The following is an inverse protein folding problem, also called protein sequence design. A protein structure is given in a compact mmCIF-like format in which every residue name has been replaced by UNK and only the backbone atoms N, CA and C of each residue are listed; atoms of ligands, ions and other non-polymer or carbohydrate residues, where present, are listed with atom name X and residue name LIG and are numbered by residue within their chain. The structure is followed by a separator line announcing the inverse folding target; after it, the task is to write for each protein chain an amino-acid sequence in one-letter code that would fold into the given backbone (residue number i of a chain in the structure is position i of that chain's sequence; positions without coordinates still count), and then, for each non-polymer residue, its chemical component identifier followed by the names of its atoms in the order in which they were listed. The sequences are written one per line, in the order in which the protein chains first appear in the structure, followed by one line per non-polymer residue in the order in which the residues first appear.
data_IF_583664080150
#
_entry.id   IF_583664080150
#
_cell.length_a   1.000
_cell.length_b   1.000
_cell.length_c   1.000
_cell.angle_alpha   90.00
_cell.angle_beta   90.00
_cell.angle_gamma   90.00
#
_symmetry.space_group_name_H-M   'P 1'
#
loop_
_entity.id
_entity.type
_entity.pdbx_description
1 polymer ?
#
# COMPACT_ATOMS: atom_id res chain seq x y z
N UNK A 1 -26.15 -7.30 -6.45
CA UNK A 1 -25.95 -7.65 -5.32
C UNK A 1 -24.01 -6.78 -5.20
N UNK A 2 -23.76 -6.23 -4.76
CA UNK A 2 -22.44 -6.28 -4.80
C UNK A 2 -21.71 -7.16 -3.66
N UNK A 3 -21.19 -8.26 -4.40
CA UNK A 3 -19.84 -9.21 -4.14
C UNK A 3 -18.73 -8.57 -3.03
N UNK A 4 -18.15 -8.45 -2.04
CA UNK A 4 -17.61 -8.72 -1.35
C UNK A 4 -16.06 -8.68 -2.40
N UNK A 5 -15.50 -7.55 -2.56
CA UNK A 5 -14.09 -7.34 -2.89
C UNK A 5 -12.79 -8.44 -2.36
N UNK A 6 -12.20 -9.10 -3.20
CA UNK A 6 -11.26 -10.34 -2.56
C UNK A 6 -10.13 -9.87 -3.12
N UNK A 7 -9.07 -10.08 -2.33
CA UNK A 7 -8.15 -10.07 -3.35
C UNK A 7 -6.96 -11.28 -3.63
N UNK A 8 -5.93 -11.28 -3.89
CA UNK A 8 -4.68 -12.13 -3.66
C UNK A 8 -3.30 -11.21 -4.07
N UNK A 9 -2.36 -12.34 -3.51
CA UNK A 9 -0.82 -11.66 -3.10
C UNK A 9 -0.31 -12.45 -3.72
N UNK A 10 0.60 -12.76 -4.62
CA UNK A 10 1.68 -13.42 -5.25
C UNK A 10 2.85 -12.52 -5.40
N UNK A 11 3.99 -13.38 -5.23
CA UNK A 11 5.45 -12.93 -5.30
C UNK A 11 5.99 -13.46 -6.07
N UNK A 12 7.28 -12.93 -6.64
CA UNK A 12 8.52 -13.72 -6.70
C UNK A 12 9.00 -14.93 -6.44
N UNK A 13 8.69 -15.27 -5.69
CA UNK A 13 9.14 -16.26 -4.71
C UNK A 13 8.47 -16.72 -3.65
N UNK A 14 8.45 -17.28 -2.60
CA UNK A 14 8.11 -17.40 -1.54
C UNK A 14 7.93 -16.15 -0.78
N UNK A 15 6.19 -15.92 -0.24
CA UNK A 15 6.03 -14.57 0.77
C UNK A 15 6.10 -14.81 1.72
N UNK A 16 6.66 -14.19 2.52
CA UNK A 16 6.90 -14.17 3.57
C UNK A 16 6.30 -12.74 4.59
N UNK A 17 6.26 -13.12 6.20
CA UNK A 17 5.88 -12.22 7.01
C UNK A 17 6.05 -12.34 8.37
N UNK A 18 6.64 -13.35 8.44
CA UNK A 18 7.36 -14.23 9.47
C UNK A 18 8.12 -13.03 10.50
N UNK A 19 8.70 -12.75 10.48
CA UNK A 19 9.17 -11.47 10.87
C UNK A 19 8.58 -10.85 12.47
N UNK A 20 8.84 -10.42 13.27
CA UNK A 20 8.34 -9.16 14.13
C UNK A 20 9.08 -8.05 14.13
N UNK A 21 7.94 -7.22 13.96
CA UNK A 21 8.81 -5.49 13.83
C UNK A 21 9.50 -5.42 14.69
N UNK A 22 10.85 -4.86 14.38
CA UNK A 22 12.14 -4.60 15.06
C UNK A 22 12.14 -3.40 15.24
N UNK A 23 11.11 -1.97 14.59
CA UNK A 23 11.75 -0.93 15.12
C UNK A 23 11.41 -0.36 16.76
N UNK A 24 12.23 0.49 16.82
CA UNK A 24 11.78 1.12 18.44
C UNK A 24 10.69 2.25 18.28
N UNK A 25 9.50 2.36 17.28
CA UNK A 25 8.74 3.44 16.72
C UNK A 25 7.48 3.16 16.00
N UNK A 26 6.98 2.84 16.23
CA UNK A 26 5.58 3.00 15.30
C UNK A 26 5.12 4.03 14.85
N UNK A 27 4.87 3.92 13.63
CA UNK A 27 3.96 5.08 12.73
C UNK A 27 2.74 5.46 13.26
N UNK A 28 2.74 6.68 14.10
CA UNK A 28 1.34 7.13 14.19
C UNK A 28 0.33 7.54 13.15
N UNK A 29 -0.93 7.34 14.06
CA UNK A 29 -1.85 7.35 12.79
C UNK A 29 -1.92 7.07 11.12
N UNK A 30 -1.34 5.89 10.96
CA UNK A 30 -1.45 5.51 9.87
C UNK A 30 -2.28 4.28 9.74
N UNK A 31 -3.37 3.80 11.25
CA UNK A 31 -4.13 2.79 11.48
C UNK A 31 -3.34 1.52 10.62
N UNK A 32 -2.56 1.02 10.48
CA UNK A 32 -1.98 -0.09 10.37
C UNK A 32 -1.21 -0.77 11.95
N UNK A 33 -1.34 -2.27 11.74
CA UNK A 33 -1.00 -3.06 12.83
C UNK A 33 0.39 -3.58 12.66
N UNK A 34 1.23 -2.99 13.23
CA UNK A 34 3.02 -2.96 13.16
C UNK A 34 3.26 -4.72 13.99
N UNK A 35 2.57 -5.41 13.71
CA UNK A 35 2.34 -6.54 14.68
C UNK A 35 3.99 -7.57 13.99
N UNK A 36 3.55 -7.62 12.75
CA UNK A 36 4.51 -7.80 11.54
C UNK A 36 5.52 -6.35 10.75
N UNK A 37 6.69 -7.09 10.28
CA UNK A 37 7.75 -6.57 9.84
C UNK A 37 7.10 -5.96 8.12
N UNK A 38 6.32 -6.25 8.08
CA UNK A 38 5.77 -6.27 6.67
C UNK A 38 5.43 -7.89 5.46
N UNK A 39 5.55 -7.56 4.47
CA UNK A 39 5.54 -8.58 3.35
C UNK A 39 6.90 -8.36 2.56
N UNK A 40 7.77 -9.48 2.38
CA UNK A 40 8.74 -9.36 1.55
C UNK A 40 8.42 -11.17 0.88
N UNK A 41 9.51 -11.50 0.24
CA UNK A 41 9.89 -12.59 -0.57
C UNK A 41 11.10 -13.69 -0.57
N UNK A 42 11.14 -14.57 0.67
CA UNK A 42 12.00 -15.40 0.85
C UNK A 42 11.67 -16.31 1.88
N UNK A 43 12.28 -17.70 2.49
CA UNK A 43 11.68 -18.66 3.64
C UNK A 43 12.09 -17.79 4.37
N UNK A 44 13.68 -17.25 4.23
CA UNK A 44 14.01 -16.17 5.90
C UNK A 44 14.14 -14.59 5.74
N UNK A 45 13.60 -14.47 5.36
CA UNK A 45 13.24 -12.90 4.67
C UNK A 45 12.09 -12.28 4.18
N UNK A 46 11.65 -11.49 5.13
CA UNK A 46 10.42 -10.53 4.68
C UNK A 46 10.50 -9.35 4.19
N UNK A 47 11.60 -9.07 3.16
CA UNK A 47 11.65 -8.13 2.29
C UNK A 47 11.50 -8.43 1.11
N UNK A 48 11.75 -7.43 -0.17
CA UNK A 48 11.47 -7.29 -1.47
C UNK A 48 12.86 -7.39 -1.96
N UNK A 49 13.58 -8.01 -1.83
CA UNK A 49 15.24 -7.44 -2.33
C UNK A 49 15.43 -7.24 -3.72
N UNK A 50 16.41 -6.19 -4.02
CA UNK A 50 16.72 -6.05 -5.61
C UNK A 50 18.12 -6.35 -5.60
N UNK A 51 18.86 -7.22 -6.01
CA UNK A 51 20.23 -6.71 -6.30
C UNK A 51 20.57 -6.16 -8.03
N UNK A 52 22.19 -6.33 -8.38
CA UNK A 52 22.11 -6.35 -9.70
C UNK A 52 21.55 -7.78 -11.08
N UNK A 53 21.06 -8.50 -10.18
CA UNK A 53 20.81 -9.93 -11.11
C UNK A 53 19.52 -10.30 -11.39
N UNK A 54 18.77 -10.19 -9.56
CA UNK A 54 17.67 -10.03 -9.99
C UNK A 54 16.67 -8.70 -8.82
N UNK A 55 15.37 -8.66 -9.32
CA UNK A 55 14.50 -8.01 -8.82
C UNK A 55 13.54 -8.85 -8.32
N UNK A 56 12.89 -8.95 -6.70
CA UNK A 56 12.05 -9.11 -6.47
C UNK A 56 10.93 -8.18 -6.56
N UNK A 57 9.46 -8.69 -6.84
CA UNK A 57 8.44 -8.35 -6.53
C UNK A 57 7.42 -9.02 -5.55
N UNK A 58 6.53 -8.21 -5.26
CA UNK A 58 5.45 -8.44 -4.63
C UNK A 58 3.98 -8.08 -5.36
N UNK A 59 2.84 -8.68 -6.19
CA UNK A 59 1.93 -8.15 -6.88
C UNK A 59 0.21 -8.73 -5.85
N UNK A 60 -0.42 -7.21 -5.74
CA UNK A 60 -1.57 -7.62 -5.51
C UNK A 60 -2.85 -7.61 -6.68
N UNK A 61 -3.29 -8.45 -6.30
CA UNK A 61 -4.75 -8.42 -7.43
C UNK A 61 -5.97 -8.60 -6.66
N UNK A 62 -6.90 -7.63 -7.60
CA UNK A 62 -8.53 -7.39 -6.98
C UNK A 62 -9.58 -8.45 -7.72
N UNK A 63 -10.52 -8.91 -7.05
CA UNK A 63 -11.64 -9.50 -8.09
C UNK A 63 -12.29 -8.40 -8.97
N UNK A 64 -12.48 -6.97 -8.24
CA UNK A 64 -12.89 -5.82 -8.92
C UNK A 64 -12.00 -4.83 -8.64
N UNK A 65 -11.96 -3.82 -9.91
CA UNK A 65 -11.04 -2.49 -9.05
C UNK A 65 -11.68 -1.66 -8.04
N UNK A 66 -11.08 -1.20 -6.88
CA UNK A 66 -10.86 -0.84 -5.73
C UNK A 66 -10.44 0.74 -5.88
N UNK A 67 -11.03 1.34 -5.12
CA UNK A 67 -9.81 3.03 -4.73
C UNK A 67 -9.19 3.11 -4.20
N UNK A 68 -7.85 3.04 -4.42
CA UNK A 68 -6.25 2.99 -3.34
C UNK A 68 -6.16 4.95 -3.60
N UNK A 69 -5.60 5.13 -2.02
CA UNK A 69 -5.00 6.39 -1.74
C UNK A 69 -3.70 6.68 -1.34
N UNK A 70 -3.19 5.30 -0.60
CA UNK A 70 -1.81 5.29 -0.30
C UNK A 70 -1.21 4.03 -0.32
N UNK A 71 0.18 4.06 -0.13
CA UNK A 71 1.04 2.59 -0.04
C UNK A 71 1.51 3.14 1.21
N UNK A 72 2.25 2.11 1.68
CA UNK A 72 3.10 1.45 2.87
C UNK A 72 4.32 0.64 2.55
N UNK A 73 5.58 0.96 2.86
CA UNK A 73 6.62 0.50 3.30
C UNK A 73 7.21 0.27 4.94
N UNK A 74 8.47 -0.63 4.76
CA UNK A 74 8.98 -0.43 6.01
C UNK A 74 10.63 -0.98 5.58
N UNK A 75 11.19 -1.05 6.28
CA UNK A 75 12.61 -1.34 6.19
C UNK A 75 13.28 -0.29 4.78
N UNK A 76 12.72 0.30 4.67
CA UNK A 76 13.28 1.95 3.44
C UNK A 76 14.11 2.37 4.37
N UNK A 77 15.59 2.25 4.29
CA UNK A 77 16.13 3.07 4.61
C UNK A 77 17.33 3.92 4.20
N UNK A 78 18.02 4.99 4.86
CA UNK A 78 19.11 5.74 4.21
C UNK A 78 20.14 5.18 4.02
N UNK A 79 21.27 4.93 3.80
CA UNK A 79 22.49 4.25 4.13
C UNK A 79 23.27 5.54 5.03
N UNK A 80 24.45 4.90 6.18
CA UNK A 80 25.02 6.10 7.22
C UNK A 80 25.85 6.93 6.33
N UNK A 81 26.29 6.06 5.26
CA UNK A 81 27.74 6.62 4.58
C UNK A 81 27.47 7.02 3.17
N UNK A 82 27.77 7.63 2.46
CA UNK A 82 27.60 7.20 0.62
C UNK A 82 26.40 7.92 0.19
N UNK A 83 24.72 7.97 1.18
CA UNK A 83 23.96 9.15 0.74
C UNK A 83 22.69 8.11 -0.31
N UNK A 84 23.57 7.07 -0.38
CA UNK A 84 22.12 5.89 -0.90
C UNK A 84 21.10 6.03 -0.50
N UNK A 85 19.53 6.18 -0.64
CA UNK A 85 18.53 5.77 -0.48
C UNK A 85 17.77 4.59 -1.09
N UNK A 86 17.65 3.31 -0.10
CA UNK A 86 16.34 2.86 -0.94
C UNK A 86 14.68 3.42 -1.29
N UNK A 87 14.26 2.75 -2.11
CA UNK A 87 13.59 3.62 -2.91
C UNK A 87 12.41 2.35 -3.40
N UNK A 88 11.45 1.88 -2.75
CA UNK A 88 10.75 1.50 -2.79
C UNK A 88 9.21 2.63 -3.84
N UNK A 89 8.69 0.97 -5.07
CA UNK A 89 7.77 1.45 -6.15
C UNK A 89 6.95 0.61 -6.18
N UNK A 90 5.91 1.25 -6.35
CA UNK A 90 4.09 0.93 -6.24
C UNK A 90 3.82 1.60 -7.82
N UNK A 91 3.58 -0.10 -8.66
CA UNK A 91 2.95 0.31 -10.14
C UNK A 91 1.49 -0.02 -10.06
N UNK A 92 0.78 0.84 -10.40
CA UNK A 92 -1.13 0.51 -10.45
C UNK A 92 -0.61 0.03 -12.05
N UNK A 93 -1.85 -0.68 -12.15
CA UNK A 93 -1.87 -1.69 -13.65
C UNK A 93 -0.96 -1.55 -14.46
N UNK A 94 0.09 -2.00 -14.70
CA UNK A 94 1.27 -1.16 -15.53
C UNK A 94 1.64 -0.11 -15.40
N UNK A 95 1.13 1.01 -14.86
CA UNK A 95 1.23 2.32 -15.22
C UNK A 95 3.01 2.85 -14.33
N UNK A 96 2.94 4.02 -14.79
CA UNK A 96 4.06 4.91 -14.02
C UNK A 96 3.87 4.60 -12.43
N UNK A 97 5.24 3.95 -11.88
CA UNK A 97 5.24 3.70 -10.44
C UNK A 97 5.35 5.08 -9.43
N UNK A 98 4.06 4.99 -8.73
CA UNK A 98 4.92 6.26 -7.40
C UNK A 98 6.29 5.18 -6.64
N UNK A 99 7.01 6.68 -6.33
CA UNK A 99 7.91 6.09 -5.47
C UNK A 99 7.84 6.49 -4.37
N UNK A 100 8.35 5.42 -3.08
CA UNK A 100 8.88 5.65 -1.68
C UNK A 100 9.88 6.00 -1.34
N UNK A 101 10.27 7.09 -1.15
CA UNK A 101 11.89 7.42 -0.85
C UNK A 101 12.57 6.77 0.59
N UNK A 102 13.26 6.47 1.29
CA UNK A 102 14.15 6.56 2.67
C UNK A 102 13.97 7.47 3.01
N UNK A 103 13.30 7.53 4.41
CA UNK A 103 13.63 8.76 5.25
C UNK A 103 14.76 8.52 6.51
N UNK A 104 14.00 7.53 6.63
CA UNK A 104 15.23 6.95 8.47
C UNK A 104 16.45 6.39 7.65
N UNK A 105 17.83 6.80 8.84
CA UNK A 105 19.11 6.30 8.61
C UNK A 105 19.42 4.88 9.21
N UNK A 106 19.82 3.81 8.50
CA UNK A 106 19.97 2.57 8.69
C UNK A 106 20.47 2.60 10.78
N UNK A 107 19.88 1.59 11.02
CA UNK A 107 20.33 1.56 12.36
C UNK A 107 20.65 2.01 13.20
N UNK A 108 19.46 3.38 12.93
CA UNK A 108 19.03 4.32 14.25
C UNK A 108 18.32 3.75 15.17
N UNK A 109 17.60 2.44 15.07
CA UNK A 109 15.96 1.82 15.96
C UNK A 109 14.79 1.98 15.38
N UNK A 110 15.07 3.45 14.02
CA UNK A 110 13.91 4.05 13.62
C UNK A 110 13.01 2.70 12.45
N UNK A 111 12.08 2.53 12.29
CA UNK A 111 11.42 1.53 11.51
C UNK A 111 11.36 0.97 9.92
N UNK A 112 12.09 1.99 9.11
CA UNK A 112 12.40 2.49 8.16
C UNK A 112 10.70 2.96 7.03
N UNK A 113 9.91 3.61 8.09
CA UNK A 113 8.53 3.71 7.49
C UNK A 113 8.42 4.86 6.37
N UNK A 114 7.80 4.49 5.14
CA UNK A 114 7.76 5.22 4.03
C UNK A 114 5.97 5.47 3.97
N UNK A 115 5.64 6.77 3.62
CA UNK A 115 4.01 6.43 3.31
C UNK A 115 4.00 7.41 1.99
N UNK A 116 3.59 6.75 0.78
CA UNK A 116 3.00 8.03 -0.26
C UNK A 116 2.13 8.14 -0.30
N UNK A 117 1.22 8.82 -0.06
CA UNK A 117 -0.32 9.59 -0.05
C UNK A 117 -0.82 10.17 -1.72
N UNK A 118 -1.25 9.62 -2.64
CA UNK A 118 -1.82 10.66 -3.57
C UNK A 118 -3.82 10.59 -3.95
N UNK A 119 -4.02 11.20 -4.53
CA UNK A 119 -5.23 11.05 -5.12
C UNK A 119 -6.04 10.14 -5.88
N UNK A 120 -7.19 9.54 -4.83
CA UNK A 120 -7.51 8.02 -4.84
C UNK A 120 -7.55 8.21 -6.56
N UNK A 121 -7.05 6.84 -6.55
CA UNK A 121 -7.09 6.13 -8.46
C UNK A 121 -7.84 4.59 -8.21
N UNK A 122 -8.15 3.92 -9.55
CA UNK A 122 -8.91 2.80 -9.40
C UNK A 122 -7.58 1.96 -10.01
N UNK A 123 -7.37 0.64 -9.00
CA UNK A 123 -6.67 -0.24 -9.25
C UNK A 123 -7.38 -1.59 -9.10
N UNK A 124 -6.60 -1.86 -10.33
CA UNK A 124 -7.20 -3.92 -10.23
C UNK A 124 -5.91 -4.60 -10.08
N UNK A 125 -4.53 -3.86 -10.59
CA UNK A 125 -3.62 -5.22 -9.96
C UNK A 125 -2.28 -3.51 -9.40
N UNK A 126 -1.92 -4.19 -8.45
CA UNK A 126 -0.53 -3.42 -7.78
C UNK A 126 0.85 -4.21 -7.85
N UNK A 127 1.51 -3.88 -8.37
CA UNK A 127 2.96 -4.42 -8.33
C UNK A 127 3.79 -3.62 -7.27
N UNK A 128 4.67 -3.91 -6.12
CA UNK A 128 5.47 -3.20 -5.61
C UNK A 128 7.05 -4.14 -5.78
N UNK A 129 7.89 -3.18 -5.88
CA UNK A 129 9.27 -3.68 -6.04
C UNK A 129 9.89 -2.72 -5.20
N UNK A 130 11.28 -2.85 -5.08
CA UNK A 130 12.72 -1.96 -4.79
C UNK A 130 13.78 -1.56 -5.81
N UNK A 131 13.78 -0.46 -5.96
CA UNK A 131 14.74 -0.18 -6.88
C UNK A 131 16.24 -0.58 -6.23
N UNK A 132 16.91 -1.26 -7.39
CA UNK A 132 18.34 -1.22 -7.16
C UNK A 132 19.34 -0.02 -6.89
N UNK A 133 19.38 -0.09 -5.19
CA UNK A 133 20.31 1.13 -4.34
C UNK A 133 22.21 0.85 -5.25
N UNK A 134 22.21 1.77 -5.41
CA UNK A 134 23.94 1.67 -5.72
C UNK A 134 25.24 2.28 -4.37
N UNK A 135 23.97 1.38 -2.77
CA UNK A 135 24.92 1.72 -2.12
C UNK A 135 26.27 0.74 -1.48
N UNK A 136 27.19 0.61 -2.60
CA UNK A 136 28.09 -0.69 -2.75
C UNK A 136 28.14 -1.85 -1.66
N UNK A 137 26.19 -2.04 -1.05
CA UNK A 137 26.08 -3.37 -1.05
C UNK A 137 26.03 -4.62 -1.79
N UNK A 138 24.95 -3.79 -2.76
CA UNK A 138 24.80 -4.59 -3.81
C UNK A 138 23.46 -5.15 -3.75
N UNK A 139 22.50 -4.42 -2.94
CA UNK A 139 21.62 -4.85 -2.88
C UNK A 139 20.69 -4.05 -1.85
N UNK A 140 19.53 -3.67 -2.60
CA UNK A 140 18.34 -2.97 -1.91
C UNK A 140 16.91 -4.01 -1.22
N UNK A 141 16.47 -3.35 -0.49
CA UNK A 141 15.26 -4.04 0.32
C UNK A 141 14.45 -3.31 0.96
N UNK A 142 12.97 -3.93 1.24
CA UNK A 142 12.09 -3.50 1.58
C UNK A 142 10.89 -3.96 2.15
N UNK A 143 9.88 -3.78 2.67
CA UNK A 143 9.07 -4.28 3.37
C UNK A 143 7.49 -3.81 2.65
N UNK A 144 6.78 -4.92 2.50
CA UNK A 144 5.22 -3.96 2.15
C UNK A 144 4.51 -4.01 3.03
N UNK A 145 4.25 -3.07 4.08
CA UNK A 145 3.50 -2.81 5.07
C UNK A 145 1.96 -2.61 4.73
N UNK A 146 1.43 -2.16 3.92
CA UNK A 146 0.46 -1.63 3.51
C UNK A 146 -0.42 -1.14 2.20
N UNK A 147 -1.75 -1.18 2.24
CA UNK A 147 -2.68 -0.41 0.88
C UNK A 147 -2.92 0.18 1.86
N UNK A 148 -3.60 1.70 1.22
CA UNK A 148 -4.83 2.07 1.91
C UNK A 148 -5.89 2.17 0.70
N UNK A 149 -7.43 1.61 1.02
CA UNK A 149 -8.22 1.85 0.15
C UNK A 149 -9.21 3.01 0.70
N UNK A 150 -9.60 4.17 -0.60
CA UNK A 150 -10.04 5.21 -0.27
C UNK A 150 -11.62 4.73 -0.21
N UNK A 151 -12.45 5.42 0.13
CA UNK A 151 -13.91 5.09 0.00
C UNK A 151 -14.33 5.35 -1.43
N UNK A 152 -15.28 4.28 -2.20
CA UNK A 152 -15.80 4.67 -3.46
C UNK A 152 -16.95 6.01 -3.36
N UNK A 153 -16.98 6.69 -3.89
CA UNK A 153 -17.96 7.78 -3.82
C UNK A 153 -19.39 7.24 -4.28
N UNK A 154 -19.97 7.30 -3.21
CA UNK A 154 -21.28 7.10 -3.17
C UNK A 154 -21.97 8.38 -4.67
N UNK A 155 -22.67 7.31 -5.75
CA UNK A 155 -22.97 8.46 -6.79
C UNK A 155 -23.97 9.35 -6.13
N UNK A 156 -24.10 10.44 -6.69
CA UNK A 156 -25.27 11.30 -6.39
C UNK A 156 -26.51 11.27 -6.62
N UNK A 157 -26.89 10.06 -7.90
CA UNK A 157 -28.15 9.41 -7.76
C UNK A 157 -28.82 9.17 -6.74
N UNK A 158 -27.81 8.27 -5.60
CA UNK A 158 -28.52 7.95 -4.57
C UNK A 158 -28.74 8.47 -3.73
N UNK A 159 -28.31 9.80 -3.58
CA UNK A 159 -28.86 10.66 -2.53
C UNK A 159 -30.16 11.49 -2.99
N UNK A 160 -29.87 11.55 -4.67
CA UNK A 160 -31.22 12.30 -5.12
C UNK A 160 -32.26 11.33 -5.28
N UNK A 161 -32.11 10.21 -5.13
CA UNK A 161 -33.21 9.33 -5.42
C UNK A 161 -34.20 8.88 -3.72
N UNK A 162 -33.18 9.03 -2.63
CA UNK A 162 -33.60 9.14 -1.30
C UNK A 162 -34.01 10.82 -1.55
N UNK A 163 -33.43 11.56 -1.73
CA UNK A 163 -34.38 12.90 -1.62
C UNK A 163 -35.47 13.16 -1.94
N UNK A 164 -35.66 12.37 -3.67
CA UNK A 164 -36.66 12.36 -4.37
C UNK A 164 -37.83 11.43 -3.73
N UNK A 165 -37.53 10.41 -2.93
CA UNK A 165 -38.68 9.38 -2.84
C UNK A 165 -39.17 10.23 -1.21
N UNK A 166 -38.20 10.90 -0.52
CA UNK A 166 -38.62 11.46 0.79
C UNK A 166 -39.54 12.89 0.76
N UNK A 167 -39.29 13.58 -0.73
CA UNK A 167 -40.06 14.58 -1.23
C UNK A 167 -41.38 14.10 -1.40
N UNK A 168 -41.46 12.99 -2.09
CA UNK A 168 -43.16 12.51 -2.83
C UNK A 168 -44.22 12.04 -1.37
N UNK A 169 -42.65 11.49 -0.37
CA UNK A 169 -43.26 11.26 1.10
C UNK A 169 -44.54 12.58 1.76
N UNK A 170 -43.25 13.29 1.73
CA UNK A 170 -43.86 14.51 2.22
C UNK A 170 -45.27 15.36 1.68
N UNK A 171 -45.21 15.47 -0.01
CA UNK A 171 -46.51 15.69 -0.96
C UNK A 171 -47.89 14.73 -0.46
N UNK A 172 -47.52 13.52 -0.14
CA UNK A 172 -48.95 12.70 -0.07
C UNK A 172 -49.26 12.81 1.20
N UNK A 173 -48.74 13.09 1.95
CA UNK A 173 -49.11 13.71 3.71
C UNK A 173 -49.80 14.64 3.47
N UNK A 174 -49.23 15.71 3.22
CA UNK A 174 -49.79 17.11 2.65
C UNK A 174 -51.44 17.25 1.93
N UNK A 175 -51.29 15.91 0.99
CA UNK A 175 -52.69 15.80 0.37
C UNK A 175 -53.84 15.38 0.93
N UNK A 176 -53.68 14.50 2.38
CA UNK A 176 -54.43 13.83 2.74
C UNK A 176 -54.73 14.50 4.48
N UNK A 177 -55.01 15.85 4.53
CA UNK A 177 -55.09 17.04 5.64
C UNK A 177 -55.60 17.91 4.94
#
# INVERSE_FOLDING_TARGET
MNGAVTWTMTGSGYLNNSQLFDGNSKPTGTGLAFERDGYGVGLNDDEITTTPMRQEWIEVAFSSPVMVSAFYFLDLFQARTGGTLEIGQASIDGGAPVSLVAVDLAGTGAAGFVAAAFQPIYASVIRFTVLNSNDNLGYADGALAGIELAPVPVPAAGLMLLGGLGGLAMFRRRARA
#
